data_IF_925586178080
#
_entry.id   IF_925586178080
#
_cell.length_a   1.000
_cell.length_b   1.000
_cell.length_c   1.000
_cell.angle_alpha   90.00
_cell.angle_beta   90.00
_cell.angle_gamma   90.00
#
_symmetry.space_group_name_H-M   'P 1'
#
loop_
_entity.id
_entity.type
_entity.pdbx_description
1 polymer ?
#
# COMPACT_ATOMS: atom_id res chain seq x y z
N UNK A 1 56.63 5.19 28.03
CA UNK A 1 55.32 5.62 28.10
C UNK A 1 54.73 5.85 26.58
N UNK A 2 53.72 4.78 25.98
CA UNK A 2 53.50 4.90 24.37
C UNK A 2 52.16 4.83 24.88
N UNK A 3 51.33 6.21 24.46
CA UNK A 3 50.08 6.69 24.25
C UNK A 3 48.96 6.06 23.37
N UNK A 4 47.95 5.08 23.60
CA UNK A 4 47.13 4.29 23.05
C UNK A 4 46.22 5.51 22.75
N UNK A 5 46.53 5.72 21.29
CA UNK A 5 45.25 6.57 20.57
C UNK A 5 43.90 5.82 20.66
N UNK A 6 42.82 6.45 20.80
CA UNK A 6 41.20 5.88 20.73
C UNK A 6 41.26 6.55 19.34
N UNK A 7 40.83 5.16 18.78
CA UNK A 7 39.85 5.97 17.17
C UNK A 7 38.54 6.01 17.77
N UNK A 8 38.10 6.84 17.58
CA UNK A 8 36.26 7.15 17.48
C UNK A 8 36.07 6.34 16.22
N UNK A 9 35.39 5.27 16.14
CA UNK A 9 34.56 4.82 15.15
C UNK A 9 33.30 5.18 14.85
N UNK A 10 34.02 6.16 13.62
CA UNK A 10 32.20 7.31 13.32
C UNK A 10 31.26 6.47 12.77
N UNK A 11 30.47 5.99 13.88
CA UNK A 11 28.78 5.61 13.20
C UNK A 11 28.31 6.27 11.68
N UNK A 12 28.36 5.71 10.84
CA UNK A 12 27.76 6.54 9.72
C UNK A 12 26.35 6.21 9.94
N UNK A 13 25.51 7.63 9.98
CA UNK A 13 24.38 7.94 10.15
C UNK A 13 24.09 6.89 8.83
N UNK A 14 23.22 6.23 9.23
CA UNK A 14 22.07 5.74 7.30
C UNK A 14 21.26 6.73 7.35
N UNK A 15 21.06 7.36 6.33
CA UNK A 15 20.51 8.78 5.76
C UNK A 15 19.04 7.53 5.73
N UNK A 16 18.10 7.91 6.81
CA UNK A 16 16.93 7.28 6.15
C UNK A 16 16.49 7.56 4.97
N UNK A 17 15.74 6.49 4.28
CA UNK A 17 15.05 6.45 3.26
C UNK A 17 14.01 6.89 3.20
N UNK A 18 13.50 7.95 2.18
CA UNK A 18 12.19 8.84 2.55
C UNK A 18 10.70 7.81 2.39
N UNK A 19 10.21 8.27 3.32
CA UNK A 19 8.55 7.34 3.53
C UNK A 19 8.08 8.03 1.90
N UNK A 20 7.70 6.91 0.89
CA UNK A 20 7.54 6.97 -0.34
C UNK A 20 5.57 6.13 0.49
N UNK A 21 4.77 7.09 0.20
CA UNK A 21 3.27 6.29 -0.76
C UNK A 21 2.89 7.06 -1.77
N UNK A 22 2.23 5.86 -2.66
CA UNK A 22 1.09 5.86 -3.35
C UNK A 22 0.02 5.85 -2.93
N UNK A 23 -1.02 6.50 -3.93
CA UNK A 23 -1.99 6.62 -3.58
C UNK A 23 -2.95 6.74 -4.95
N UNK A 24 -3.98 6.20 -5.13
CA UNK A 24 -4.68 5.66 -6.14
C UNK A 24 -5.56 6.95 -6.16
N UNK A 25 -6.32 7.63 -7.28
CA UNK A 25 -7.36 8.12 -7.98
C UNK A 25 -7.69 7.68 -9.33
N UNK A 26 -9.08 7.02 -9.16
CA UNK A 26 -9.70 6.42 -10.34
C UNK A 26 -8.58 5.71 -11.43
N UNK A 27 -7.79 4.49 -10.56
CA UNK A 27 -6.82 3.41 -11.34
C UNK A 27 -5.32 4.48 -11.25
N UNK A 28 -5.49 5.49 -11.12
CA UNK A 28 -4.19 6.23 -11.40
C UNK A 28 -3.27 6.64 -9.92
N UNK A 29 -2.21 6.54 -10.37
CA UNK A 29 -1.17 6.48 -9.16
C UNK A 29 -0.93 8.31 -9.26
N UNK A 30 -1.06 8.35 -7.41
CA UNK A 30 -0.32 9.58 -6.77
C UNK A 30 0.86 9.07 -6.08
N UNK A 31 1.90 9.73 -6.59
CA UNK A 31 3.12 9.66 -4.94
C UNK A 31 3.10 10.69 -4.20
N UNK A 32 3.78 10.38 -2.93
CA UNK A 32 3.65 10.90 -1.95
C UNK A 32 5.18 10.88 -1.03
N UNK A 33 5.82 11.80 -1.12
CA UNK A 33 6.73 11.51 0.27
C UNK A 33 6.45 12.49 1.56
N UNK A 34 6.93 11.61 2.45
CA UNK A 34 6.48 11.96 4.14
C UNK A 34 8.26 12.83 3.82
N UNK A 35 8.15 14.13 4.73
CA UNK A 35 8.83 15.14 4.97
C UNK A 35 8.95 14.79 6.82
N UNK A 36 9.92 14.11 7.48
CA UNK A 36 9.80 13.73 9.03
C UNK A 36 10.06 15.29 9.29
N UNK A 37 10.80 15.99 8.76
CA UNK A 37 11.55 17.40 9.74
C UNK A 37 10.18 18.34 9.66
N UNK A 38 9.09 18.27 8.52
CA UNK A 38 8.04 19.04 8.65
C UNK A 38 6.41 18.87 9.02
N UNK A 39 7.01 17.68 9.76
CA UNK A 39 5.61 16.54 9.49
C UNK A 39 4.35 16.69 8.50
N UNK A 40 4.98 16.44 7.35
CA UNK A 40 3.78 16.36 5.94
C UNK A 40 4.05 15.59 4.69
N UNK A 41 3.27 15.71 4.37
CA UNK A 41 3.33 14.68 2.64
C UNK A 41 3.33 16.03 1.71
N UNK A 42 4.61 15.68 0.50
CA UNK A 42 4.93 16.26 -0.33
C UNK A 42 4.28 15.13 -1.05
N UNK A 43 3.40 15.83 -2.46
CA UNK A 43 2.72 14.74 -3.51
C UNK A 43 3.31 15.11 -4.88
N UNK A 44 3.08 14.63 -5.50
CA UNK A 44 4.19 14.49 -6.91
C UNK A 44 3.17 15.73 -8.31
N UNK A 45 3.89 16.70 -8.53
CA UNK A 45 2.85 17.17 -9.13
C UNK A 45 2.14 16.96 -10.61
N UNK A 46 3.10 16.21 -11.79
CA UNK A 46 2.85 15.77 -12.37
C UNK A 46 1.70 14.55 -12.59
N UNK A 47 1.92 13.79 -11.68
CA UNK A 47 1.23 12.40 -11.43
C UNK A 47 -0.59 13.04 -10.84
N UNK A 48 -0.47 14.45 -10.29
CA UNK A 48 -1.86 15.07 -10.24
C UNK A 48 -2.27 15.78 -11.37
N UNK A 49 -1.12 16.57 -12.29
CA UNK A 49 -1.58 16.77 -13.26
C UNK A 49 -2.35 15.79 -14.15
N UNK A 50 -1.54 14.86 -14.67
CA UNK A 50 -1.72 13.76 -15.55
C UNK A 50 -3.51 13.40 -14.74
N UNK A 51 -3.58 13.65 -13.88
CA UNK A 51 -4.95 12.80 -13.12
C UNK A 51 -5.66 13.78 -13.61
N UNK A 52 -5.97 14.99 -12.93
CA UNK A 52 -6.45 16.50 -13.62
C UNK A 52 -7.33 16.50 -14.88
N UNK A 53 -5.95 16.34 -15.72
CA UNK A 53 -6.34 16.05 -17.00
C UNK A 53 -6.56 14.52 -17.89
N UNK A 54 -6.58 13.67 -17.48
CA UNK A 54 -6.98 12.75 -17.49
C UNK A 54 -5.64 12.28 -18.77
N UNK A 55 -5.02 12.84 -18.61
CA UNK A 55 -3.59 12.51 -19.45
C UNK A 55 -2.74 11.07 -18.96
N UNK A 56 -2.56 10.45 -19.36
CA UNK A 56 -1.66 9.65 -19.60
C UNK A 56 -0.30 9.65 -19.44
N UNK A 57 0.26 10.20 -20.41
CA UNK A 57 0.98 10.45 -21.01
C UNK A 57 1.81 11.40 -20.28
N UNK A 58 2.70 10.57 -19.38
CA UNK A 58 3.64 11.86 -18.74
C UNK A 58 4.21 13.19 -19.11
N UNK A 59 4.79 12.48 -20.54
CA UNK A 59 5.66 13.85 -21.00
C UNK A 59 4.68 14.79 -21.26
N UNK A 60 3.50 14.62 -21.77
CA UNK A 60 2.36 15.83 -21.83
C UNK A 60 1.89 16.41 -20.69
N UNK A 61 1.43 15.34 -19.47
CA UNK A 61 1.84 16.09 -18.36
C UNK A 61 2.81 17.15 -17.67
N UNK A 62 3.72 16.99 -18.21
CA UNK A 62 5.34 17.74 -17.97
C UNK A 62 5.12 19.19 -18.28
N UNK A 63 4.35 18.69 -19.98
CA UNK A 63 4.55 20.11 -21.03
C UNK A 63 3.38 20.75 -20.28
N UNK A 64 2.31 20.60 -19.94
CA UNK A 64 1.37 20.65 -19.24
C UNK A 64 1.62 21.70 -18.48
N UNK A 65 2.11 21.27 -17.28
CA UNK A 65 2.71 21.71 -16.07
C UNK A 65 3.83 22.66 -15.87
N UNK A 66 4.90 22.75 -17.21
CA UNK A 66 5.56 23.46 -17.42
C UNK A 66 5.16 25.29 -18.15
N UNK A 67 4.39 24.75 -18.82
CA UNK A 67 3.14 26.08 -19.42
C UNK A 67 2.48 26.71 -18.35
N UNK A 68 1.68 25.40 -17.41
CA UNK A 68 0.81 26.22 -16.32
C UNK A 68 1.76 26.86 -15.20
N UNK A 69 2.85 26.63 -14.86
CA UNK A 69 4.06 27.20 -13.89
C UNK A 69 4.46 28.31 -14.38
N UNK A 70 4.75 28.53 -16.41
CA UNK A 70 5.22 29.54 -16.48
C UNK A 70 4.17 30.68 -16.73
N UNK A 71 2.80 30.24 -16.49
CA UNK A 71 2.09 31.13 -16.52
C UNK A 71 1.71 31.95 -15.17
N UNK A 72 1.73 31.01 -14.06
CA UNK A 72 1.32 31.19 -12.74
C UNK A 72 2.55 32.80 -12.19
N UNK A 73 3.86 32.19 -12.55
CA UNK A 73 5.03 33.06 -12.68
C UNK A 73 4.80 34.27 -13.08
N UNK A 74 4.15 34.38 -13.60
CA UNK A 74 3.95 35.74 -14.79
C UNK A 74 2.42 36.88 -13.39
N UNK A 75 1.79 36.04 -13.38
CA UNK A 75 0.88 36.48 -12.74
C UNK A 75 1.28 36.41 -10.78
N UNK A 76 2.51 36.09 -10.21
CA UNK A 76 2.77 36.40 -9.28
C UNK A 76 2.22 35.23 -8.65
N UNK A 77 1.93 34.08 -8.46
CA UNK A 77 0.87 33.10 -7.96
C UNK A 77 1.66 32.19 -7.19
N UNK A 78 0.92 32.54 -5.54
CA UNK A 78 2.27 32.00 -4.71
C UNK A 78 2.33 30.22 -4.88
N UNK A 79 1.64 29.84 -5.77
CA UNK A 79 1.58 28.30 -6.04
C UNK A 79 3.32 27.83 -6.35
N UNK A 80 3.61 28.75 -7.42
CA UNK A 80 5.09 28.22 -7.58
C UNK A 80 6.17 28.46 -6.64
N UNK A 81 5.99 29.36 -5.43
CA UNK A 81 6.86 29.38 -4.55
C UNK A 81 6.64 28.37 -3.15
N UNK A 82 5.53 28.06 -3.38
CA UNK A 82 5.11 26.73 -2.26
C UNK A 82 5.62 25.14 -3.30
N UNK A 83 6.28 25.44 -4.40
CA UNK A 83 6.88 24.06 -4.86
C UNK A 83 8.12 23.83 -4.61
N UNK A 84 8.58 22.81 -4.09
CA UNK A 84 9.71 22.09 -3.67
C UNK A 84 10.10 21.29 -4.98
N UNK A 85 11.63 20.72 -4.70
CA UNK A 85 11.84 19.57 -5.58
C UNK A 85 12.63 18.59 -4.59
N UNK A 86 12.01 17.49 -4.96
CA UNK A 86 12.60 16.19 -4.50
C UNK A 86 12.97 15.46 -5.46
N UNK A 87 13.99 14.19 -5.38
CA UNK A 87 14.13 13.28 -6.14
C UNK A 87 13.46 11.84 -6.28
N UNK A 88 13.00 11.55 -7.25
CA UNK A 88 12.02 10.58 -7.38
C UNK A 88 12.58 9.62 -8.21
N UNK A 89 12.01 8.36 -7.76
CA UNK A 89 12.41 6.93 -8.67
C UNK A 89 11.68 7.34 -9.91
N UNK A 90 12.03 7.17 -11.18
CA UNK A 90 10.94 6.89 -12.43
C UNK A 90 11.12 5.40 -12.29
N UNK A 91 10.05 5.46 -13.74
CA UNK A 91 10.42 3.42 -14.49
C UNK A 91 11.66 3.11 -14.99
N UNK A 92 12.37 4.26 -15.39
CA UNK A 92 13.58 3.54 -15.80
C UNK A 92 14.46 3.36 -14.90
N UNK A 93 14.60 3.41 -13.92
CA UNK A 93 15.33 3.07 -12.60
C UNK A 93 16.29 4.06 -11.97
N UNK A 94 16.43 5.53 -12.61
CA UNK A 94 16.67 6.92 -12.21
C UNK A 94 16.12 7.71 -11.36
N UNK A 95 16.93 8.23 -10.37
CA UNK A 95 16.00 9.50 -9.61
C UNK A 95 16.25 10.90 -10.66
N UNK A 96 15.28 11.60 -10.60
CA UNK A 96 14.80 12.51 -11.06
C UNK A 96 14.47 14.00 -10.28
N UNK A 97 14.87 14.72 -10.68
CA UNK A 97 14.40 15.90 -9.48
C UNK A 97 12.66 16.38 -10.08
N UNK A 98 11.64 16.37 -9.36
CA UNK A 98 10.35 16.46 -9.58
C UNK A 98 9.78 17.69 -8.68
N UNK A 99 9.14 18.21 -9.42
CA UNK A 99 8.24 19.05 -8.43
C UNK A 99 7.07 18.82 -7.72
N UNK A 100 7.31 18.89 -6.43
CA UNK A 100 6.09 18.80 -5.49
C UNK A 100 5.17 19.44 -4.82
N UNK A 101 4.31 19.38 -4.60
CA UNK A 101 3.55 20.44 -3.53
C UNK A 101 2.73 19.67 -2.24
N UNK A 102 3.01 20.32 -1.35
CA UNK A 102 2.05 19.85 -0.20
C UNK A 102 0.56 19.76 -0.34
N UNK A 103 0.04 19.49 0.90
CA UNK A 103 -2.06 19.60 0.88
C UNK A 103 -2.28 20.82 0.11
N UNK A 104 -1.66 21.56 0.69
CA UNK A 104 -2.74 22.99 0.30
C UNK A 104 -2.18 23.86 -0.72
N UNK A 105 -0.89 23.27 -1.46
CA UNK A 105 -0.41 23.52 -2.39
C UNK A 105 -1.63 22.71 -3.68
N UNK A 106 -1.72 21.32 -3.57
CA UNK A 106 -2.53 20.47 -4.28
C UNK A 106 -3.62 21.15 -4.26
N UNK A 107 -4.54 21.67 -3.19
CA UNK A 107 -5.60 22.01 -3.17
C UNK A 107 -5.55 23.89 -4.31
N UNK A 108 -4.76 23.99 -3.92
CA UNK A 108 -4.31 25.55 -4.65
C UNK A 108 -4.30 25.09 -6.09
N UNK A 109 -3.63 23.81 -6.59
CA UNK A 109 -3.78 23.85 -7.83
C UNK A 109 -4.82 22.91 -8.59
N UNK A 110 -5.37 22.36 -7.57
CA UNK A 110 -6.92 21.85 -8.52
C UNK A 110 -7.58 22.64 -9.00
N UNK A 111 -7.80 24.49 -8.32
CA UNK A 111 -8.69 25.21 -8.58
C UNK A 111 -8.38 25.65 -10.25
N UNK A 112 -7.14 25.57 -10.82
CA UNK A 112 -6.38 25.88 -11.86
C UNK A 112 -7.01 25.00 -13.12
N UNK A 113 -8.06 23.77 -12.46
CA UNK A 113 -9.03 23.17 -13.27
C UNK A 113 -10.40 23.30 -12.97
N UNK A 114 -10.86 23.92 -14.06
CA UNK A 114 -12.18 24.34 -13.96
C UNK A 114 -13.22 23.03 -14.57
N UNK A 115 -13.32 21.92 -14.12
CA UNK A 115 -13.84 20.55 -14.33
C UNK A 115 -14.47 19.92 -13.43
N UNK A 116 -15.61 19.17 -13.34
CA UNK A 116 -16.01 17.99 -12.03
C UNK A 116 -15.12 17.23 -11.58
N UNK A 117 -13.96 16.75 -12.92
CA UNK A 117 -12.89 15.81 -11.88
C UNK A 117 -11.92 16.23 -10.95
N UNK A 118 -11.79 18.11 -11.19
CA UNK A 118 -11.10 18.70 -10.19
C UNK A 118 -11.52 18.26 -8.70
N UNK A 119 -13.06 18.89 -8.79
CA UNK A 119 -13.66 18.47 -7.46
C UNK A 119 -14.01 17.09 -6.97
N UNK A 120 -14.14 16.22 -7.73
CA UNK A 120 -13.83 14.49 -7.11
C UNK A 120 -12.58 14.37 -6.78
N UNK A 121 -11.28 14.95 -7.51
CA UNK A 121 -10.69 14.52 -6.51
C UNK A 121 -10.14 15.33 -5.32
N UNK A 122 -10.71 16.74 -5.31
CA UNK A 122 -10.57 17.13 -4.13
C UNK A 122 -11.24 16.75 -2.90
N UNK A 123 -12.40 16.16 -3.11
CA UNK A 123 -13.33 15.52 -1.94
C UNK A 123 -12.66 14.03 -1.65
N UNK A 124 -11.35 13.47 -3.04
CA UNK A 124 -10.98 12.00 -2.48
C UNK A 124 -10.06 12.54 -1.61
N UNK A 125 -9.22 13.64 -2.27
CA UNK A 125 -7.90 13.94 -1.71
C UNK A 125 -8.00 14.50 0.00
N UNK A 126 -9.41 15.42 0.31
CA UNK A 126 -9.35 15.72 1.67
C UNK A 126 -9.97 14.78 2.43
N UNK A 127 -10.37 13.72 1.86
CA UNK A 127 -11.41 12.54 2.90
C UNK A 127 -10.45 11.42 3.30
N UNK A 128 -9.44 10.92 1.97
CA UNK A 128 -8.44 9.91 2.18
C UNK A 128 -8.06 9.92 2.94
N UNK A 129 -7.55 10.31 3.95
CA UNK A 129 -6.53 10.22 5.37
C UNK A 129 -7.29 10.20 6.45
N UNK A 130 -8.94 10.48 6.57
CA UNK A 130 -9.86 10.14 7.39
C UNK A 130 -10.33 9.32 7.21
N UNK A 131 -10.96 8.88 6.36
CA UNK A 131 -11.25 7.41 5.93
C UNK A 131 -10.89 6.31 6.94
N UNK A 132 -12.08 5.13 7.27
CA UNK A 132 -11.47 4.14 7.88
C UNK A 132 -9.81 3.16 7.12
N UNK A 133 -10.18 3.54 5.56
CA UNK A 133 -9.19 2.75 4.86
C UNK A 133 -7.61 3.79 5.54
N UNK A 134 -8.04 4.83 5.32
CA UNK A 134 -7.00 6.11 5.37
C UNK A 134 -6.28 5.75 6.72
N UNK A 135 -7.13 5.67 7.65
CA UNK A 135 -6.61 5.52 9.29
C UNK A 135 -5.99 3.81 9.11
N UNK A 136 -6.52 2.92 8.69
CA UNK A 136 -6.22 1.62 8.73
C UNK A 136 -4.95 1.45 8.05
N UNK A 137 -4.29 1.87 6.65
CA UNK A 137 -3.67 1.88 5.64
C UNK A 137 -2.57 2.86 6.86
N UNK A 138 -2.39 3.61 7.99
CA UNK A 138 -1.73 4.43 8.21
C UNK A 138 -1.09 3.37 9.45
N UNK A 139 -2.05 2.91 10.03
CA UNK A 139 -1.79 1.65 11.10
C UNK A 139 -0.47 1.00 10.22
N UNK A 140 -0.97 0.27 9.26
CA UNK A 140 -0.49 -0.88 8.42
C UNK A 140 0.85 -0.28 8.35
N UNK A 141 1.05 0.66 7.91
CA UNK A 141 2.49 1.39 7.59
C UNK A 141 3.58 1.59 9.54
N UNK A 142 2.63 1.94 10.19
CA UNK A 142 3.27 1.92 11.82
C UNK A 142 3.50 0.01 11.67
N UNK A 143 2.82 -1.12 11.63
CA UNK A 143 2.87 -2.19 11.70
C UNK A 143 4.25 -2.34 11.06
N UNK A 144 4.93 -2.29 10.40
CA UNK A 144 5.77 -2.65 9.71
C UNK A 144 7.18 -1.84 10.25
N UNK A 145 7.03 -0.53 10.29
CA UNK A 145 8.05 0.65 11.24
C UNK A 145 8.31 0.13 12.30
N UNK A 146 7.63 0.12 13.11
CA UNK A 146 7.38 -0.30 14.75
C UNK A 146 8.11 -1.82 14.94
N UNK A 147 8.26 -2.29 14.04
CA UNK A 147 8.52 -3.86 13.75
C UNK A 147 7.94 -4.94 14.57
N UNK A 148 6.70 -4.56 15.19
CA UNK A 148 5.49 -5.03 15.56
C UNK A 148 4.96 -6.34 15.22
N UNK A 149 4.87 -6.47 13.90
CA UNK A 149 4.79 -6.86 12.69
C UNK A 149 5.38 -8.27 13.26
N UNK A 150 6.55 -8.33 13.81
CA UNK A 150 7.13 -9.76 14.16
C UNK A 150 6.72 -10.73 15.64
N UNK A 151 6.24 -9.71 16.45
CA UNK A 151 5.77 -10.36 17.45
C UNK A 151 4.42 -11.25 17.04
N UNK A 152 4.01 -11.40 15.97
CA UNK A 152 2.61 -11.89 15.36
C UNK A 152 2.60 -13.08 15.18
N UNK A 153 1.87 -14.21 15.12
CA UNK A 153 2.08 -15.37 14.85
C UNK A 153 2.22 -15.61 13.52
N UNK A 154 2.84 -16.22 12.46
CA UNK A 154 2.88 -16.48 11.48
C UNK A 154 2.14 -17.83 10.65
N UNK A 155 1.41 -17.52 9.78
CA UNK A 155 0.18 -18.34 8.78
C UNK A 155 -0.37 -19.27 10.42
N UNK A 156 -1.28 -18.56 11.15
CA UNK A 156 -2.37 -19.01 11.95
C UNK A 156 -3.30 -18.28 11.91
N UNK A 157 -4.87 -19.09 12.37
CA UNK A 157 -6.01 -17.58 11.95
C UNK A 157 -5.41 -16.64 13.19
N UNK A 158 -4.40 -16.84 14.51
CA UNK A 158 -4.57 -16.05 15.74
C UNK A 158 -3.84 -14.86 15.20
N UNK A 159 -2.64 -15.73 14.22
CA UNK A 159 -1.81 -14.19 13.63
C UNK A 159 -2.73 -13.10 12.82
N UNK A 160 -3.54 -13.42 12.22
CA UNK A 160 -4.64 -13.38 11.50
C UNK A 160 -5.36 -12.04 12.17
N UNK A 161 -5.81 -12.56 13.22
CA UNK A 161 -6.57 -12.05 14.01
C UNK A 161 -6.13 -10.79 14.53
N UNK A 162 -4.58 -11.09 14.70
CA UNK A 162 -3.50 -10.23 15.24
C UNK A 162 -2.88 -8.58 14.23
N UNK A 163 -3.13 -9.31 13.22
CA UNK A 163 -2.92 -8.08 11.93
C UNK A 163 -4.50 -7.31 11.61
N UNK A 164 -5.93 -8.14 12.02
CA UNK A 164 -7.12 -7.27 11.85
C UNK A 164 -7.11 -6.52 13.02
N UNK A 165 -7.06 -6.67 14.27
CA UNK A 165 -7.20 -6.27 15.45
C UNK A 165 -6.20 -4.89 15.51
N UNK A 166 -5.06 -5.23 14.99
CA UNK A 166 -4.06 -3.81 15.04
C UNK A 166 -4.35 -2.90 13.55
N UNK A 167 -4.90 -3.39 12.89
CA UNK A 167 -5.09 -2.97 11.64
C UNK A 167 -6.36 -1.61 11.81
N UNK A 168 -7.61 -2.54 12.37
CA UNK A 168 -8.95 -2.02 12.48
C UNK A 168 -9.18 -1.54 13.92
N UNK A 169 -8.54 -2.13 14.80
CA UNK A 169 -8.98 -1.83 16.15
C UNK A 169 -9.10 -0.06 16.43
N UNK A 170 -10.88 -0.01 17.20
CA UNK A 170 -10.69 1.97 17.17
C UNK A 170 -11.94 2.20 15.82
N UNK A 171 -11.83 1.09 14.49
CA UNK A 171 -12.24 1.41 13.04
C UNK A 171 -13.32 0.84 13.43
N UNK A 172 -13.59 -0.36 13.56
CA UNK A 172 -14.76 -1.29 13.63
C UNK A 172 -14.48 -1.94 15.16
N UNK A 173 -16.02 -2.36 15.26
CA UNK A 173 -16.51 -2.96 16.55
C UNK A 173 -15.84 -4.10 16.85
N UNK A 174 -16.05 -5.02 15.43
CA UNK A 174 -15.71 -6.48 15.27
C UNK A 174 -13.84 -6.91 14.60
N UNK A 175 -12.93 -5.57 15.28
CA UNK A 175 -11.69 -5.76 14.75
C UNK A 175 -10.80 -6.85 15.56
N UNK A 176 -10.38 -7.53 15.10
CA UNK A 176 -10.13 -8.71 15.20
C UNK A 176 -10.75 -10.23 15.91
N UNK A 177 -12.05 -9.68 15.78
CA UNK A 177 -13.06 -10.59 15.65
C UNK A 177 -13.78 -11.24 14.37
N UNK A 178 -13.75 -12.89 14.64
CA UNK A 178 -14.19 -13.92 13.61
C UNK A 178 -15.70 -13.49 13.55
N UNK A 179 -15.81 -13.07 12.45
CA UNK A 179 -17.42 -13.23 12.19
C UNK A 179 -18.58 -14.36 12.80
N UNK A 180 -19.56 -13.89 12.81
CA UNK A 180 -20.53 -14.89 13.48
C UNK A 180 -21.57 -14.96 12.36
N UNK A 181 -21.87 -13.78 11.33
CA UNK A 181 -22.78 -14.14 10.37
C UNK A 181 -22.44 -14.48 9.06
N UNK A 182 -23.18 -14.99 8.18
CA UNK A 182 -22.47 -15.38 7.44
C UNK A 182 -22.99 -14.41 5.94
N UNK A 183 -21.73 -13.99 5.04
CA UNK A 183 -21.36 -13.31 3.93
C UNK A 183 -20.76 -13.73 3.07
N UNK A 184 -21.21 -12.78 1.86
CA UNK A 184 -21.29 -13.26 0.34
C UNK A 184 -20.81 -11.62 -0.25
N UNK A 185 -19.90 -11.64 -1.50
CA UNK A 185 -19.34 -10.97 -2.16
C UNK A 185 -19.48 -11.06 -3.52
N UNK A 186 -19.85 -10.72 -4.65
CA UNK A 186 -20.17 -10.66 -6.00
C UNK A 186 -20.79 -11.79 -6.62
N UNK A 187 -21.75 -12.63 -5.89
CA UNK A 187 -22.79 -13.53 -5.92
C UNK A 187 -21.29 -14.84 -5.14
N UNK A 188 -20.35 -14.99 -4.69
CA UNK A 188 -20.00 -15.71 -4.27
C UNK A 188 -20.04 -15.93 -2.83
N UNK A 189 -20.59 -16.90 -2.16
CA UNK A 189 -20.93 -17.45 -0.92
C UNK A 189 -19.71 -18.06 0.27
N UNK A 190 -18.98 -17.06 1.12
CA UNK A 190 -18.46 -17.40 1.59
C UNK A 190 -18.17 -18.46 3.09
N UNK A 191 -17.31 -19.20 3.21
CA UNK A 191 -17.73 -20.21 4.32
C UNK A 191 -18.63 -19.71 5.25
N UNK A 192 -19.82 -20.51 5.25
CA UNK A 192 -21.17 -20.43 6.51
C UNK A 192 -20.02 -20.12 7.82
N UNK A 193 -20.87 -19.03 8.62
CA UNK A 193 -20.72 -18.68 9.94
C UNK A 193 -20.06 -20.11 10.83
N UNK A 194 -21.24 -20.83 10.99
CA UNK A 194 -22.06 -22.39 11.64
C UNK A 194 -20.41 -22.72 11.24
N UNK A 195 -19.90 -23.37 9.89
CA UNK A 195 -18.27 -23.90 9.55
C UNK A 195 -17.46 -23.73 9.92
N UNK A 196 -17.32 -21.92 10.19
CA UNK A 196 -16.10 -21.21 9.80
C UNK A 196 -14.76 -21.87 11.30
N UNK A 197 -15.38 -21.60 12.23
CA UNK A 197 -14.16 -22.25 13.42
C UNK A 197 -13.42 -24.01 13.13
N UNK A 198 -14.43 -25.13 12.96
CA UNK A 198 -13.87 -25.83 11.96
C UNK A 198 -12.77 -25.65 10.82
N UNK A 199 -13.36 -24.66 9.92
CA UNK A 199 -12.50 -24.61 8.11
C UNK A 199 -11.33 -24.00 9.04
N UNK A 200 -11.56 -22.72 9.83
CA UNK A 200 -10.34 -22.24 10.50
C UNK A 200 -9.18 -23.24 11.23
N UNK A 201 -9.73 -24.29 11.90
CA UNK A 201 -8.48 -25.33 12.64
C UNK A 201 -7.98 -26.22 11.67
N UNK A 202 -8.96 -26.21 9.97
CA UNK A 202 -8.43 -27.33 9.07
C UNK A 202 -7.23 -26.69 8.42
N UNK A 203 -7.45 -24.88 8.61
CA UNK A 203 -6.51 -24.27 8.00
C UNK A 203 -5.09 -23.82 8.88
N UNK A 204 -5.44 -23.28 9.91
CA UNK A 204 -4.06 -24.05 10.86
C UNK A 204 -3.32 -24.83 10.77
N UNK A 205 -4.12 -26.05 10.75
CA UNK A 205 -2.96 -27.19 10.58
C UNK A 205 -2.28 -27.87 8.97
N UNK A 206 -2.68 -27.03 8.42
CA UNK A 206 -2.29 -27.25 6.84
C UNK A 206 -0.56 -26.56 6.93
N UNK A 207 0.23 -27.43 6.94
CA UNK A 207 1.47 -27.06 5.98
C UNK A 207 1.70 -25.67 5.24
N UNK A 208 2.95 -25.06 5.41
CA UNK A 208 3.34 -23.98 5.25
C UNK A 208 4.90 -23.51 4.86
N UNK A 209 5.77 -24.57 4.20
CA UNK A 209 7.17 -24.66 4.11
C UNK A 209 7.45 -24.65 2.73
N UNK A 210 6.84 -24.86 1.87
CA UNK A 210 6.43 -24.77 0.18
C UNK A 210 6.11 -23.88 0.02
N UNK A 211 6.31 -23.07 -1.33
CA UNK A 211 4.95 -21.76 -1.90
C UNK A 211 3.80 -22.64 -2.26
N UNK A 212 3.40 -24.60 -2.76
CA UNK A 212 2.35 -25.14 -3.13
C UNK A 212 1.48 -24.75 -1.55
N UNK A 213 2.22 -25.12 -0.56
CA UNK A 213 1.43 -25.30 0.71
C UNK A 213 0.90 -23.95 1.13
N UNK A 214 1.97 -22.83 1.21
CA UNK A 214 1.60 -21.42 1.36
C UNK A 214 0.01 -20.70 0.47
N UNK A 215 0.67 -21.03 -0.73
CA UNK A 215 -0.60 -20.63 -1.62
C UNK A 215 -1.90 -22.04 -1.59
N UNK A 216 -1.92 -22.65 -1.17
CA UNK A 216 -3.14 -23.05 -0.61
C UNK A 216 -3.96 -23.13 0.42
N UNK A 217 -3.04 -22.46 1.62
CA UNK A 217 -3.22 -22.28 3.01
C UNK A 217 -4.05 -20.65 2.52
N UNK A 218 -3.44 -19.88 2.00
CA UNK A 218 -3.79 -18.14 1.77
C UNK A 218 -4.82 -18.69 0.93
N UNK A 219 -5.35 -19.67 -0.21
CA UNK A 219 -6.77 -19.92 -0.78
C UNK A 219 -7.73 -20.25 0.57
N UNK A 220 -7.20 -21.04 0.73
CA UNK A 220 -8.37 -21.80 2.05
C UNK A 220 -8.68 -20.55 2.97
N UNK A 221 -7.50 -19.38 3.53
CA UNK A 221 -7.90 -18.62 4.42
C UNK A 221 -8.89 -17.80 3.53
N UNK A 222 -8.68 -17.29 2.32
CA UNK A 222 -9.73 -16.72 1.13
C UNK A 222 -10.98 -16.78 1.51
N UNK A 223 -11.01 -18.07 1.16
CA UNK A 223 -12.75 -18.71 0.81
C UNK A 223 -13.35 -18.68 2.17
N UNK A 224 -12.40 -18.95 3.42
CA UNK A 224 -12.88 -18.70 4.93
C UNK A 224 -13.56 -17.48 4.93
N UNK A 225 -12.86 -16.06 4.62
CA UNK A 225 -12.91 -14.55 4.75
C UNK A 225 -13.69 -14.61 6.37
N UNK A 226 -12.48 -14.47 7.17
CA UNK A 226 -13.10 -14.79 8.44
C UNK A 226 -13.41 -13.25 9.07
N UNK A 227 -13.68 -12.55 8.73
CA UNK A 227 -13.91 -11.03 9.13
C UNK A 227 -15.21 -10.34 8.85
N UNK A 228 -16.04 -9.77 9.35
CA UNK A 228 -17.13 -9.03 8.62
C UNK A 228 -16.42 -7.82 7.38
N UNK A 229 -14.77 -7.41 7.49
CA UNK A 229 -14.21 -6.74 6.71
C UNK A 229 -13.53 -6.62 6.56
N UNK A 230 -12.44 -5.79 5.87
CA UNK A 230 -10.85 -6.00 6.12
C UNK A 230 -10.00 -7.33 5.59
N UNK A 231 -10.81 -8.38 5.12
CA UNK A 231 -10.28 -9.39 4.97
C UNK A 231 -9.07 -9.37 4.22
N UNK A 232 -9.07 -9.01 2.89
CA UNK A 232 -8.07 -8.78 1.59
C UNK A 232 -6.90 -8.26 2.17
N UNK A 233 -7.20 -6.99 2.99
CA UNK A 233 -5.70 -6.37 3.49
C UNK A 233 -5.36 -6.75 4.46
N UNK A 234 -6.19 -7.48 5.46
CA UNK A 234 -4.73 -8.53 6.07
C UNK A 234 -4.30 -9.70 5.65
N UNK A 235 -5.09 -10.36 5.43
CA UNK A 235 -4.74 -11.66 4.56
C UNK A 235 -3.36 -11.75 3.26
N UNK A 236 -2.96 -10.30 2.67
CA UNK A 236 -2.33 -10.08 2.20
C UNK A 236 -0.97 -9.68 3.19
N UNK A 237 -1.39 -9.10 4.08
CA UNK A 237 -0.06 -8.67 5.30
C UNK A 237 0.27 -10.38 5.37
N UNK A 238 -0.55 -11.08 5.70
CA UNK A 238 -0.24 -12.59 6.32
C UNK A 238 0.27 -13.78 5.84
N UNK A 239 -0.20 -13.20 4.20
CA UNK A 239 0.76 -13.95 3.34
C UNK A 239 1.88 -13.81 3.30
N UNK A 240 2.71 -12.33 3.13
CA UNK A 240 3.74 -11.78 2.60
C UNK A 240 4.97 -12.36 4.04
N UNK A 241 3.70 -12.43 5.28
CA UNK A 241 4.87 -13.16 6.93
C UNK A 241 5.31 -14.17 6.24
N UNK A 242 4.43 -15.17 6.08
CA UNK A 242 4.46 -16.83 5.55
C UNK A 242 6.12 -16.84 4.43
N UNK A 243 5.43 -15.93 3.38
CA UNK A 243 6.84 -15.88 2.52
C UNK A 243 7.74 -15.60 2.97
N UNK A 244 8.43 -14.57 3.48
CA UNK A 244 9.37 -13.71 4.47
C UNK A 244 10.11 -14.53 5.39
N UNK A 245 8.76 -15.65 6.22
CA UNK A 245 9.29 -16.58 7.37
C UNK A 245 10.56 -17.92 6.34
N UNK A 246 9.72 -18.44 5.31
CA UNK A 246 10.05 -19.77 4.71
C UNK A 246 10.51 -19.80 3.80
N UNK A 247 10.41 -18.35 3.02
CA UNK A 247 10.31 -18.67 1.54
C UNK A 247 11.81 -17.54 1.49
N UNK A 248 11.85 -16.94 2.36
CA UNK A 248 12.75 -15.25 1.83
C UNK A 248 12.18 -14.42 0.57
N UNK A 249 10.91 -14.38 0.48
CA UNK A 249 10.47 -14.12 -0.61
C UNK A 249 9.49 -12.72 0.14
N UNK A 250 8.90 -11.88 -1.12
CA UNK A 250 7.81 -11.27 -0.47
C UNK A 250 7.06 -11.22 -1.90
N UNK A 251 6.13 -10.60 -1.85
CA UNK A 251 5.56 -10.32 -3.30
C UNK A 251 5.93 -8.37 -3.74
N UNK A 252 5.99 -8.48 -5.00
CA UNK A 252 6.29 -6.82 -5.27
C UNK A 252 4.66 -6.72 -5.91
N UNK A 253 4.08 -6.12 -5.15
CA UNK A 253 2.39 -6.14 -5.72
C UNK A 253 2.02 -5.03 -6.52
N UNK A 254 3.57 -4.12 -6.88
CA UNK A 254 3.45 -3.18 -7.85
C UNK A 254 2.94 -3.76 -9.77
N UNK A 255 3.66 -5.25 -9.60
CA UNK A 255 3.69 -6.15 -10.56
C UNK A 255 2.15 -6.44 -11.06
N UNK A 256 1.60 -6.88 -10.33
CA UNK A 256 0.23 -6.92 -10.40
C UNK A 256 -0.85 -6.08 -10.54
N UNK A 257 -1.56 -5.98 -11.82
CA UNK A 257 -2.71 -5.38 -11.89
C UNK A 257 -3.49 -5.78 -10.98
N UNK A 258 -4.96 -4.67 -10.41
CA UNK A 258 -6.01 -5.08 -10.00
C UNK A 258 -6.66 -5.76 -10.61
N UNK A 259 -6.98 -5.99 -11.82
CA UNK A 259 -7.83 -6.89 -12.69
C UNK A 259 -7.36 -8.23 -12.84
N UNK A 260 -5.93 -8.24 -12.62
CA UNK A 260 -5.96 -9.88 -13.07
C UNK A 260 -5.20 -10.22 -11.47
N UNK A 261 -5.28 -9.19 -10.04
CA UNK A 261 -5.33 -10.25 -9.06
C UNK A 261 -6.59 -10.65 -8.92
N UNK A 262 -7.82 -9.39 -9.14
CA UNK A 262 -9.29 -10.08 -8.60
C UNK A 262 -9.77 -10.95 -9.53
N UNK A 263 -9.44 -11.38 -10.71
CA UNK A 263 -9.58 -12.60 -11.65
C UNK A 263 -9.17 -13.86 -11.17
N UNK A 264 -7.34 -13.66 -10.73
CA UNK A 264 -7.13 -14.66 -10.06
C UNK A 264 -7.80 -15.38 -8.70
N UNK A 265 -8.19 -14.63 -8.18
CA UNK A 265 -8.91 -14.26 -6.70
C UNK A 265 -10.20 -15.04 -6.62
N UNK A 266 -10.99 -14.90 -7.96
CA UNK A 266 -12.03 -15.28 -8.20
C UNK A 266 -11.90 -16.84 -8.64
N UNK A 267 -11.41 -17.11 -9.62
CA UNK A 267 -10.53 -18.76 -10.13
C UNK A 267 -10.38 -18.84 -9.13
N UNK A 268 -9.68 -18.80 -8.32
CA UNK A 268 -8.90 -19.63 -6.70
C UNK A 268 -9.97 -20.09 -5.58
N UNK A 269 -11.06 -19.71 -6.22
CA UNK A 269 -12.54 -20.36 -5.60
C UNK A 269 -12.42 -21.73 -5.81
N UNK A 270 -12.13 -22.17 -7.05
CA UNK A 270 -12.18 -23.31 -7.77
C UNK A 270 -10.23 -24.21 -7.81
N UNK A 271 -9.34 -22.93 -8.53
CA UNK A 271 -8.46 -23.34 -8.80
C UNK A 271 -7.31 -22.70 -8.28
N UNK A 272 -6.85 -22.73 -7.28
CA UNK A 272 -5.57 -22.13 -6.80
C UNK A 272 -4.12 -22.25 -7.44
N UNK A 273 -4.18 -22.65 -8.98
CA UNK A 273 -3.14 -23.00 -9.95
C UNK A 273 -2.77 -21.22 -10.41
N UNK A 274 -3.85 -20.54 -10.85
CA UNK A 274 -4.02 -19.51 -11.73
C UNK A 274 -3.12 -18.66 -10.28
N UNK A 275 -3.74 -17.90 -9.34
CA UNK A 275 -3.36 -17.70 -8.30
C UNK A 275 -1.86 -17.61 -7.89
N UNK A 276 -1.48 -18.92 -7.67
CA UNK A 276 -0.39 -19.35 -7.51
C UNK A 276 1.12 -18.52 -8.63
N UNK A 277 0.44 -18.77 -9.82
CA UNK A 277 1.26 -18.71 -10.75
C UNK A 277 1.38 -17.00 -11.10
N UNK A 278 0.53 -16.10 -10.78
CA UNK A 278 0.34 -14.85 -10.86
C UNK A 278 1.48 -14.09 -10.05
N UNK A 279 0.62 -14.49 -8.53
CA UNK A 279 2.05 -13.78 -7.60
C UNK A 279 3.48 -14.49 -7.59
N UNK A 280 3.60 -15.52 -8.09
CA UNK A 280 5.12 -16.49 -8.20
C UNK A 280 5.99 -15.70 -9.08
N UNK A 281 5.36 -14.50 -10.05
CA UNK A 281 5.69 -14.14 -11.58
C UNK A 281 6.44 -12.64 -10.83
N UNK A 282 5.65 -12.11 -9.25
CA UNK A 282 5.59 -10.94 -8.57
C UNK A 282 6.75 -11.29 -7.40
N UNK A 283 7.52 -12.24 -7.49
CA UNK A 283 7.97 -12.34 -6.14
C UNK A 283 9.56 -11.78 -6.08
N UNK A 284 9.82 -11.46 -5.09
CA UNK A 284 10.94 -10.84 -4.86
C UNK A 284 11.62 -10.71 -3.70
N UNK A 285 13.13 -10.95 -3.39
CA UNK A 285 14.17 -11.08 -2.28
C UNK A 285 14.07 -9.99 -1.08
N UNK A 286 13.71 -8.96 -1.77
CA UNK A 286 13.48 -7.37 -0.86
C UNK A 286 12.57 -7.79 0.31
N UNK A 287 13.04 -8.54 1.22
CA UNK A 287 12.09 -8.59 2.39
C UNK A 287 11.94 -8.00 3.55
N UNK A 288 13.33 -6.91 3.30
CA UNK A 288 13.56 -5.92 4.31
C UNK A 288 13.60 -4.61 3.97
N UNK A 289 12.63 -4.43 2.79
CA UNK A 289 12.96 -3.00 2.33
C UNK A 289 11.71 -2.82 2.12
N UNK A 290 11.84 -0.98 3.02
CA UNK A 290 10.92 -0.51 3.36
C UNK A 290 10.37 0.12 1.85
N UNK A 291 10.64 0.28 1.15
CA UNK A 291 9.73 1.05 -0.09
C UNK A 291 9.22 -0.11 -0.66
N UNK A 292 9.42 -1.29 -0.36
CA UNK A 292 8.72 -2.41 -1.10
C UNK A 292 7.73 -3.10 0.35
N UNK A 293 8.17 -2.37 1.12
CA UNK A 293 6.70 -2.63 2.80
C UNK A 293 5.49 -1.68 1.92
N UNK A 294 5.69 -0.15 1.81
CA UNK A 294 5.21 0.54 1.53
C UNK A 294 4.01 0.49 0.52
N UNK A 295 4.90 -0.17 -0.72
CA UNK A 295 4.30 -0.15 -1.85
C UNK A 295 3.42 -1.40 -2.02
N UNK A 296 3.78 -2.00 -0.92
CA UNK A 296 3.07 -3.17 -0.70
C UNK A 296 1.65 -2.82 -0.18
N UNK A 297 1.71 -2.32 0.96
CA UNK A 297 0.46 -1.59 1.53
C UNK A 297 -0.38 -0.72 0.64
N UNK A 298 0.40 0.61 0.02
CA UNK A 298 -0.90 0.88 -0.73
C UNK A 298 -0.96 -0.15 -1.81
N UNK A 299 -0.90 -0.56 -2.91
CA UNK A 299 -1.75 -1.91 -4.18
C UNK A 299 -2.47 -2.92 -3.17
N UNK A 300 -2.18 -2.97 -1.72
CA UNK A 300 -2.81 -3.68 -1.22
C UNK A 300 -4.66 -2.83 -0.41
N UNK A 301 -4.55 -1.99 -0.71
CA UNK A 301 -5.58 -0.67 -0.26
C UNK A 301 -6.17 -0.75 -1.63
N UNK A 302 -5.58 -0.63 -2.19
CA UNK A 302 -5.86 0.13 -4.12
C UNK A 302 -7.04 -0.92 -4.10
N UNK A 303 -6.26 -2.53 -3.73
CA UNK A 303 -7.55 -3.07 -4.55
C UNK A 303 -8.44 -3.44 -4.19
N UNK A 304 -9.13 -2.73 -3.15
CA UNK A 304 -10.34 -2.83 -2.24
C UNK A 304 -11.16 -1.77 -2.51
N UNK A 305 -10.57 -0.41 -3.41
CA UNK A 305 -11.39 0.47 -4.18
C UNK A 305 -12.23 0.11 -5.43
#
# INVERSE_FOLDING_TARGET
>A
MRGLGCKATGKQVMKEQPKLSIRFFNDREVRAVWDDEHSKWWFNVLDIVGVLNEEPDYTKARNYWKYLKAKLKKENNQLVSATTQLKLLAADGKKYNTDMLDSEGIIALAKHFPNNRAMKFLDWFLYSDTSIDGQSKKKAYTLFESNLINDFEIGTTRGLQQIHGYLFGGLYDFAGQIREKSISKGGYQFVYAQHLKITLQKIDSLPQATWDEINLKYTEMNKAHPFMEGNGRSTRIWLDMMLKKHLKKCVDWSKISKENYMNAMIISTVDGSVLKQLLETAFTAKINDREMFMQGIDYSYYYEE
#
